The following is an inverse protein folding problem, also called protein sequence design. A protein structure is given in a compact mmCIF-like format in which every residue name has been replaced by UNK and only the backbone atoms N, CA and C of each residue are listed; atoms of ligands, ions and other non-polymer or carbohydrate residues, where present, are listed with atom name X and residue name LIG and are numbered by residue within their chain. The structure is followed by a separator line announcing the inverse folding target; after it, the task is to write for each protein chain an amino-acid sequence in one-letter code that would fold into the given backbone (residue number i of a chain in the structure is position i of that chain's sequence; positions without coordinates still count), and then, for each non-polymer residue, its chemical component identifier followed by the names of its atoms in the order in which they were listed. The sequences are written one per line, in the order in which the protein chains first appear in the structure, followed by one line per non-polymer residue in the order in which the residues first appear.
data_IF_981166604046
#
_entry.id   IF_981166604046
#
_cell.length_a   1.000
_cell.length_b   1.000
_cell.length_c   1.000
_cell.angle_alpha   90.00
_cell.angle_beta   90.00
_cell.angle_gamma   90.00
#
_symmetry.space_group_name_H-M   'P 1'
#
loop_
_entity.id
_entity.type
_entity.pdbx_description
1 polymer ?
#
# COMPACT_ATOMS: atom_id res chain seq x y z
N UNK A 1 -9.57 10.94 -20.50
CA UNK A 1 -10.70 10.16 -19.06
C UNK A 1 -10.44 10.83 -18.04
N UNK A 2 -11.02 11.71 -17.47
CA UNK A 2 -11.28 12.26 -15.66
C UNK A 2 -11.20 10.73 -14.62
N UNK A 3 -9.98 10.80 -13.49
CA UNK A 3 -9.55 9.52 -13.00
C UNK A 3 -10.88 10.25 -12.01
N UNK A 4 -12.13 9.66 -11.84
CA UNK A 4 -12.79 9.79 -10.60
C UNK A 4 -12.34 8.96 -9.57
N UNK A 5 -12.21 9.64 -8.55
CA UNK A 5 -12.00 8.84 -7.12
C UNK A 5 -13.38 7.79 -7.12
N UNK A 6 -13.03 6.56 -7.06
CA UNK A 6 -14.44 5.91 -6.18
C UNK A 6 -13.97 5.55 -4.58
N UNK A 7 -14.70 5.59 -3.36
CA UNK A 7 -14.71 5.97 -2.61
C UNK A 7 -14.92 4.29 -2.43
N UNK A 8 -13.84 2.94 -1.97
CA UNK A 8 -14.00 1.89 -1.44
C UNK A 8 -14.16 1.91 -0.27
N UNK A 9 -14.96 0.69 0.39
CA UNK A 9 -14.87 0.41 1.85
C UNK A 9 -13.57 0.03 2.63
N UNK A 10 -14.30 -0.35 3.63
CA UNK A 10 -13.09 -0.93 4.58
C UNK A 10 -12.71 -2.12 4.30
N UNK A 11 -10.96 -2.22 4.46
CA UNK A 11 -10.16 -3.57 4.03
C UNK A 11 -9.08 -4.11 4.67
N UNK A 12 -8.96 -5.28 4.58
CA UNK A 12 -7.38 -5.74 5.27
C UNK A 12 -6.24 -5.55 4.62
N UNK A 13 -5.34 -5.11 5.05
CA UNK A 13 -4.22 -4.48 4.16
C UNK A 13 -3.06 -5.23 4.76
N UNK A 14 -2.37 -6.08 4.27
CA UNK A 14 -0.87 -6.95 3.96
C UNK A 14 0.06 -6.73 3.30
N UNK A 15 1.23 -6.19 4.04
CA UNK A 15 2.58 -6.51 3.32
C UNK A 15 3.86 -7.24 3.65
N UNK A 16 3.51 -8.15 2.06
CA UNK A 16 4.25 -9.43 2.14
C UNK A 16 5.54 -9.03 1.43
N UNK A 17 6.83 -9.68 1.44
CA UNK A 17 8.03 -9.38 1.34
C UNK A 17 8.07 -8.37 -0.32
N UNK A 18 6.80 -9.18 -1.16
CA UNK A 18 6.90 -8.87 -2.72
C UNK A 18 5.83 -8.28 -2.99
N UNK A 19 4.83 -8.49 -2.09
CA UNK A 19 3.59 -7.49 -2.16
C UNK A 19 2.83 -6.96 -1.79
N UNK A 20 1.76 -6.54 -1.66
CA UNK A 20 0.79 -5.45 -0.95
C UNK A 20 -0.56 -6.44 -1.89
N UNK A 21 -0.90 -6.86 -0.18
CA UNK A 21 -2.06 -7.43 -0.24
C UNK A 21 -3.36 -6.84 -0.14
N UNK A 22 -4.14 -6.56 -0.06
CA UNK A 22 -5.65 -5.80 -0.06
C UNK A 22 -6.86 -6.63 -0.48
N UNK A 23 -7.68 -7.37 1.12
CA UNK A 23 -8.95 -8.19 0.57
C UNK A 23 -9.65 -7.09 1.52
N UNK A 24 -10.99 -6.89 0.33
CA UNK A 24 -11.95 -5.97 0.31
C UNK A 24 -13.56 -6.85 0.25
N UNK A 25 -13.81 -7.14 1.01
CA UNK A 25 -15.40 -8.01 0.98
C UNK A 25 -14.47 -9.35 0.04
N UNK A 26 -15.52 -9.61 -1.46
CA UNK A 26 -15.26 -10.87 -2.13
C UNK A 26 -14.06 -9.87 -3.31
N UNK A 27 -13.55 -8.87 -2.86
CA UNK A 27 -12.34 -8.64 -3.96
C UNK A 27 -10.80 -8.15 -3.40
N UNK A 28 -10.04 -8.49 -4.10
CA UNK A 28 -8.55 -8.53 -3.61
C UNK A 28 -8.08 -8.51 -4.88
N UNK A 29 -6.88 -7.37 -4.30
CA UNK A 29 -6.28 -6.77 -4.75
C UNK A 29 -4.57 -7.10 -4.56
N UNK A 30 -3.91 -7.94 -5.90
CA UNK A 30 -2.61 -8.15 -5.13
C UNK A 30 -1.81 -7.20 -6.20
N UNK A 31 -0.95 -6.45 -5.75
CA UNK A 31 0.09 -5.44 -6.28
C UNK A 31 1.43 -5.86 -5.84
N UNK A 32 2.54 -6.35 -6.56
CA UNK A 32 3.47 -6.26 -6.64
C UNK A 32 4.51 -5.33 -6.31
N UNK A 33 5.51 -5.67 -5.28
CA UNK A 33 5.66 -3.74 -4.79
C UNK A 33 7.06 -3.70 -5.67
N UNK A 34 7.46 -3.96 -6.89
CA UNK A 34 7.97 -3.71 -8.27
C UNK A 34 7.36 -2.74 -9.05
N UNK A 35 5.60 -3.24 -8.75
CA UNK A 35 5.41 -2.31 -9.74
C UNK A 35 4.51 -1.27 -9.62
N UNK A 36 4.80 -0.64 -7.72
CA UNK A 36 4.50 0.92 -7.36
C UNK A 36 5.62 1.28 -7.64
N UNK A 37 4.89 2.62 -8.67
CA UNK A 37 5.49 3.26 -9.38
C UNK A 37 6.12 4.72 -8.04
N UNK A 38 5.17 4.73 -7.21
CA UNK A 38 4.97 5.93 -6.50
C UNK A 38 4.27 5.87 -5.13
N UNK A 39 4.90 6.19 -3.85
CA UNK A 39 4.41 5.99 -2.63
C UNK A 39 4.28 7.80 -2.22
N UNK A 40 3.06 8.30 -1.61
CA UNK A 40 2.96 9.46 -0.90
C UNK A 40 1.89 9.17 0.86
N UNK A 41 2.86 10.06 1.20
CA UNK A 41 1.90 9.82 2.64
C UNK A 41 1.38 11.05 2.91
N UNK A 42 0.00 10.99 3.46
CA UNK A 42 -0.71 11.97 4.08
C UNK A 42 -1.25 12.06 5.65
N UNK A 43 -0.02 12.74 6.16
CA UNK A 43 -1.03 13.59 7.90
C UNK A 43 -0.27 12.57 8.64
N UNK A 44 0.86 11.63 7.95
CA UNK A 44 0.98 9.86 8.51
C UNK A 44 -0.23 9.33 9.04
N UNK A 45 -1.85 8.90 8.87
CA UNK A 45 -2.52 8.03 8.55
C UNK A 45 -3.00 7.31 7.35
N UNK A 46 -2.43 8.23 6.12
CA UNK A 46 -3.05 7.74 4.71
C UNK A 46 -1.72 7.55 4.27
N UNK A 47 -1.94 6.30 3.66
CA UNK A 47 -0.76 5.80 2.12
C UNK A 47 -1.39 5.96 1.01
N UNK A 48 -0.95 6.96 -0.25
CA UNK A 48 -1.65 6.66 -1.37
C UNK A 48 -0.36 5.64 -2.17
N UNK A 49 -0.60 4.52 -2.90
CA UNK A 49 0.11 3.66 -3.50
C UNK A 49 -0.06 3.53 -5.24
N UNK A 50 0.60 4.11 -6.15
CA UNK A 50 0.31 3.89 -7.83
C UNK A 50 0.92 3.39 -8.25
N UNK A 51 0.37 2.39 -9.33
CA UNK A 51 1.02 1.27 -10.14
C UNK A 51 0.43 1.65 -11.74
N UNK A 52 1.02 1.37 -12.58
CA UNK A 52 0.31 1.33 -13.77
C UNK A 52 -0.88 1.38 -13.78
N UNK A 53 -1.58 0.30 -13.23
CA UNK A 53 -3.27 -0.21 -13.57
C UNK A 53 -3.99 0.62 -12.46
N UNK A 54 -3.72 1.24 -11.59
CA UNK A 54 -4.36 2.10 -10.37
C UNK A 54 -3.72 2.93 -9.63
N UNK A 55 -4.54 3.42 -8.88
CA UNK A 55 -4.08 4.34 -7.24
C UNK A 55 -5.31 3.93 -6.68
N UNK A 56 -4.29 3.50 -5.43
CA UNK A 56 -4.95 3.03 -3.99
C UNK A 56 -5.13 4.04 -2.82
N UNK A 57 -5.52 4.62 -2.26
CA UNK A 57 -5.72 5.25 -0.81
C UNK A 57 -6.29 5.08 0.11
N UNK A 58 -5.30 4.61 0.79
CA UNK A 58 -5.63 3.81 1.98
C UNK A 58 -5.88 4.50 3.57
N UNK A 59 -6.38 4.93 3.97
CA UNK A 59 -6.93 5.58 5.52
C UNK A 59 -6.15 3.89 6.60
N UNK A 60 -5.18 4.63 7.01
CA UNK A 60 -4.43 3.14 8.09
C UNK A 60 -5.29 3.18 9.38
N UNK A 61 -6.28 3.96 9.69
CA UNK A 61 -7.09 4.07 11.14
C UNK A 61 -5.92 4.00 12.53
N UNK A 62 -5.38 4.95 12.40
CA UNK A 62 -4.30 5.15 13.41
C UNK A 62 -2.60 4.73 13.08
N UNK A 63 -2.94 3.61 12.45
CA UNK A 63 -1.08 2.99 12.17
C UNK A 63 -0.58 4.21 11.57
N UNK A 64 0.64 4.24 11.45
CA UNK A 64 1.66 4.99 10.70
C UNK A 64 1.69 4.76 8.48
N UNK A 65 1.45 5.46 8.61
CA UNK A 65 1.88 5.49 6.63
C UNK A 65 3.59 5.74 6.59
N UNK A 66 3.65 6.45 7.07
CA UNK A 66 5.36 6.76 7.22
C UNK A 66 6.15 5.44 7.27
N UNK A 67 5.93 4.59 8.46
CA UNK A 67 6.49 3.16 8.60
C UNK A 67 6.10 2.47 7.56
N UNK A 68 5.32 2.30 6.98
CA UNK A 68 4.48 1.50 5.52
C UNK A 68 5.56 1.90 4.62
N UNK A 69 5.74 3.27 4.11
CA UNK A 69 6.26 4.13 3.03
C UNK A 69 7.91 3.93 3.38
N UNK A 70 8.31 3.59 4.89
CA UNK A 70 9.48 3.12 4.92
C UNK A 70 9.43 1.82 4.80
N UNK A 71 8.81 1.12 4.88
CA UNK A 71 9.22 -0.11 4.98
C UNK A 71 9.21 -0.92 3.63
N UNK A 72 8.24 -0.76 2.71
CA UNK A 72 7.78 -0.39 1.22
C UNK A 72 8.84 -0.73 0.60
N UNK A 73 9.63 0.64 0.84
CA UNK A 73 10.73 1.43 0.35
C UNK A 73 12.12 0.47 0.51
N UNK A 74 12.43 -0.18 1.64
CA UNK A 74 13.59 -1.29 2.01
C UNK A 74 13.16 -3.02 1.24
N UNK A 75 12.31 -2.73 1.47
CA UNK A 75 11.70 -3.86 1.00
C UNK A 75 12.23 -4.14 -0.93
N UNK A 76 11.70 -2.67 -1.23
CA UNK A 76 12.34 -2.79 -2.51
C UNK A 76 13.90 -2.48 -3.45
N UNK A 77 14.29 -2.06 -2.11
CA UNK A 77 15.92 -2.10 -2.50
C UNK A 77 16.50 -3.82 -1.98
N UNK A 78 15.62 -4.62 -1.56
CA UNK A 78 16.11 -6.27 -1.46
C UNK A 78 16.40 -6.11 -0.12
N UNK A 79 16.51 -5.68 0.96
CA UNK A 79 16.64 -5.06 2.52
C UNK A 79 15.70 -6.87 2.60
N UNK A 80 16.34 -7.15 3.71
CA UNK A 80 16.17 -8.50 3.97
C UNK A 80 14.88 -8.24 5.19
N UNK A 81 13.14 -8.91 5.12
CA UNK A 81 12.25 -8.50 6.12
C UNK A 81 12.71 -8.45 7.18
N UNK A 82 12.42 -8.16 8.59
CA UNK A 82 12.40 -8.28 9.88
C UNK A 82 11.30 -8.77 10.36
N UNK A 83 11.47 -10.15 11.06
CA UNK A 83 10.57 -10.59 11.66
C UNK A 83 10.15 -10.52 12.85
N UNK A 84 11.23 -9.76 13.60
CA UNK A 84 10.97 -9.32 15.01
C UNK A 84 11.78 -8.14 15.13
N UNK A 85 10.91 -7.62 16.34
CA UNK A 85 11.33 -6.16 16.86
C UNK A 85 12.31 -6.62 18.35
#
# INVERSE_FOLDING_TARGET
KEHQLVKLNRSIVELHTDRLMIYMGSETFNLPLEDIRYISVEQNHKITVTTPDLTLQIDLAGKSALQWQLYINRLKKGEKPVASL
#
